data_IF_189866717562
#
_entry.id   IF_189866717562
#
_cell.length_a   1.000
_cell.length_b   1.000
_cell.length_c   1.000
_cell.angle_alpha   90.00
_cell.angle_beta   90.00
_cell.angle_gamma   90.00
#
_symmetry.space_group_name_H-M   'P 1'
#
loop_
_entity.id
_entity.type
_entity.pdbx_description
1 polymer ?
#
# COMPACT_ATOMS: atom_id res chain seq x y z
N UNK A 1 -1.76 17.21 -3.16
CA UNK A 1 -1.32 15.63 -2.99
C UNK A 1 -2.40 14.78 -3.93
N UNK A 2 -3.57 15.24 -4.64
CA UNK A 2 -4.01 15.01 -5.38
C UNK A 2 -4.23 14.62 -6.60
N UNK A 3 -3.30 15.58 -7.16
CA UNK A 3 -3.11 15.60 -8.61
C UNK A 3 -1.85 14.69 -8.95
N UNK A 4 -2.03 13.81 -9.43
CA UNK A 4 -0.59 12.68 -9.70
C UNK A 4 0.02 12.43 -9.42
N UNK A 5 0.53 12.63 -8.05
CA UNK A 5 1.50 12.38 -7.12
C UNK A 5 1.39 11.08 -6.78
N UNK A 6 1.84 10.63 -5.83
CA UNK A 6 1.88 9.20 -4.65
C UNK A 6 0.34 9.13 -4.34
N UNK A 7 0.10 10.08 -3.51
CA UNK A 7 -1.43 9.59 -2.65
C UNK A 7 -2.40 9.28 -4.15
N UNK A 8 -3.00 10.09 -5.25
CA UNK A 8 -3.20 9.67 -6.58
C UNK A 8 -2.88 8.28 -7.16
N UNK A 9 -1.66 7.61 -7.16
CA UNK A 9 -1.19 6.74 -7.77
C UNK A 9 -1.49 5.32 -7.03
N UNK A 10 -1.55 5.91 -5.25
CA UNK A 10 -2.39 4.68 -4.54
C UNK A 10 -3.85 4.53 -4.56
N UNK A 11 -3.95 5.37 -5.07
CA UNK A 11 -6.04 5.18 -5.25
C UNK A 11 -5.85 4.50 -6.45
N UNK A 12 -5.20 4.95 -7.31
CA UNK A 12 -5.24 4.16 -8.80
C UNK A 12 -4.91 2.45 -8.49
N UNK A 13 -3.87 2.20 -7.33
CA UNK A 13 -3.76 0.85 -6.99
C UNK A 13 -4.43 0.58 -5.79
N UNK A 14 -5.72 1.23 -5.35
CA UNK A 14 -7.07 0.70 -4.87
C UNK A 14 -6.27 0.61 -3.07
N UNK A 15 -5.64 1.84 -2.76
CA UNK A 15 -5.52 2.22 -1.45
C UNK A 15 -6.23 3.96 -1.54
N UNK A 16 -6.94 3.56 0.33
CA UNK A 16 -7.29 5.10 -0.04
C UNK A 16 -7.51 5.54 1.49
N UNK A 17 -7.48 6.78 1.89
CA UNK A 17 -7.48 7.40 3.06
C UNK A 17 -8.77 6.45 4.42
N UNK A 18 -8.58 6.53 5.65
CA UNK A 18 -9.02 5.88 6.70
C UNK A 18 -10.96 6.48 6.52
N UNK A 19 -11.52 5.18 7.06
CA UNK A 19 -13.39 5.14 6.87
C UNK A 19 -13.68 6.51 8.40
N UNK A 20 -13.84 7.76 7.58
CA UNK A 20 -14.35 8.68 8.05
C UNK A 20 -12.97 9.31 8.58
N UNK A 21 -11.72 8.94 8.72
CA UNK A 21 -10.67 9.38 9.38
C UNK A 21 -10.62 9.11 10.91
N UNK A 22 -11.55 7.49 10.91
CA UNK A 22 -11.36 7.06 11.98
C UNK A 22 -10.22 6.26 12.31
N UNK A 23 -8.68 6.47 12.56
CA UNK A 23 -7.88 5.91 12.91
C UNK A 23 -7.63 5.04 14.26
N UNK A 24 -7.54 3.89 14.40
CA UNK A 24 -6.99 3.32 15.19
C UNK A 24 -5.67 2.87 15.33
N UNK A 25 -4.78 2.76 16.44
CA UNK A 25 -3.59 2.68 16.24
C UNK A 25 -2.76 3.48 16.39
N UNK A 26 -1.07 3.59 16.64
CA UNK A 26 -0.13 4.71 16.78
C UNK A 26 0.43 4.81 15.47
N UNK A 27 0.96 6.01 14.98
CA UNK A 27 2.41 6.05 14.18
C UNK A 27 3.16 5.47 14.71
N UNK A 28 3.60 4.73 13.41
CA UNK A 28 4.64 4.31 13.63
C UNK A 28 5.89 4.62 13.01
N UNK A 29 6.78 4.35 13.58
CA UNK A 29 8.35 4.75 13.15
C UNK A 29 9.65 3.82 12.25
N UNK A 30 9.80 3.90 11.38
CA UNK A 30 10.83 3.00 10.32
C UNK A 30 12.25 3.80 10.33
N UNK A 31 13.44 2.93 10.53
CA UNK A 31 14.72 3.52 9.97
C UNK A 31 14.73 3.20 8.79
N UNK A 32 15.07 4.45 7.48
CA UNK A 32 15.32 4.16 6.14
C UNK A 32 16.30 4.22 5.71
N UNK A 33 16.89 3.82 6.56
CA UNK A 33 18.88 3.14 6.08
C UNK A 33 19.81 5.02 5.47
N UNK A 34 19.12 5.59 5.88
CA UNK A 34 19.75 7.17 5.14
C UNK A 34 20.09 8.10 6.45
N UNK A 35 20.45 7.34 7.56
CA UNK A 35 21.12 8.21 8.60
C UNK A 35 20.34 8.93 9.61
N UNK A 36 19.50 9.69 8.70
CA UNK A 36 18.50 10.70 9.56
C UNK A 36 17.67 10.14 10.84
N UNK A 37 18.28 8.82 11.41
CA UNK A 37 17.21 8.28 11.95
C UNK A 37 16.08 7.90 12.19
N UNK A 38 15.22 7.10 13.33
CA UNK A 38 13.52 6.79 12.49
C UNK A 38 12.71 8.10 12.00
N UNK A 39 12.40 7.34 11.00
CA UNK A 39 11.43 8.02 10.19
C UNK A 39 9.98 7.83 10.47
N UNK A 40 9.34 9.10 11.02
CA UNK A 40 7.75 8.81 11.58
C UNK A 40 6.89 8.74 10.59
N UNK A 41 5.96 7.91 10.40
CA UNK A 41 4.71 7.78 9.51
C UNK A 41 3.92 8.49 8.44
N UNK A 42 4.12 9.21 7.66
CA UNK A 42 3.72 10.28 7.02
C UNK A 42 2.20 10.14 6.96
N UNK A 43 1.81 8.97 5.89
CA UNK A 43 0.19 8.05 5.86
C UNK A 43 0.00 6.99 6.46
N UNK A 44 -1.13 6.74 6.11
CA UNK A 44 -1.90 5.43 6.15
C UNK A 44 -2.59 5.26 5.70
N UNK A 45 -2.66 4.37 4.49
CA UNK A 45 -4.06 3.93 3.68
C UNK A 45 -4.53 2.71 4.05
N UNK A 46 -5.86 2.43 3.48
CA UNK A 46 -6.26 1.49 4.18
C UNK A 46 -6.96 0.39 2.36
N UNK A 47 -7.07 -0.72 2.27
CA UNK A 47 -7.71 -0.95 0.66
C UNK A 47 -8.76 -0.74 0.38
N UNK A 48 -9.25 -0.38 -0.72
CA UNK A 48 -10.91 0.14 -1.36
C UNK A 48 -11.72 -1.05 -1.46
N UNK A 49 -12.28 -1.63 -0.71
CA UNK A 49 -13.22 -2.51 -1.34
C UNK A 49 -14.18 -1.86 -2.60
N UNK A 50 -14.30 -2.60 -3.67
CA UNK A 50 -15.30 -2.18 -4.79
C UNK A 50 -14.28 -0.80 -5.86
N UNK A 51 -13.17 -0.78 -5.01
CA UNK A 51 -12.64 0.94 -5.50
C UNK A 51 -13.49 2.29 -5.25
N UNK A 52 -14.32 2.34 -4.15
CA UNK A 52 -15.04 3.35 -3.12
C UNK A 52 -14.39 3.91 -1.96
N UNK A 53 -13.85 4.54 -2.22
CA UNK A 53 -12.94 5.33 -1.49
C UNK A 53 -13.58 5.57 0.10
N UNK A 54 -15.35 5.94 0.28
CA UNK A 54 -16.17 6.07 1.36
C UNK A 54 -16.45 4.40 1.84
N UNK A 55 -17.54 3.64 1.04
CA UNK A 55 -17.74 2.34 2.22
C UNK A 55 -16.89 1.08 1.33
N UNK A 56 -15.98 1.35 0.73
CA UNK A 56 -14.68 0.13 0.75
C UNK A 56 -13.79 0.80 1.45
N UNK A 57 -13.38 1.40 2.19
CA UNK A 57 -12.12 1.63 3.32
C UNK A 57 -12.97 1.70 4.47
N UNK A 58 -14.26 1.78 4.78
CA UNK A 58 -15.53 0.83 5.93
C UNK A 58 -15.72 -0.25 5.72
N UNK A 59 -16.41 -1.16 5.01
CA UNK A 59 -15.76 -2.49 4.41
C UNK A 59 -14.47 -3.47 5.27
N UNK A 60 -13.31 -2.51 4.64
CA UNK A 60 -11.82 -2.90 4.97
C UNK A 60 -11.72 -2.78 6.71
N UNK A 61 -12.33 -1.72 7.25
CA UNK A 61 -12.58 -2.07 8.87
C UNK A 61 -13.52 -2.85 9.39
N UNK A 62 -14.42 -3.50 8.56
CA UNK A 62 -15.43 -4.71 8.83
C UNK A 62 -14.64 -5.87 8.63
N UNK A 63 -14.09 -6.55 7.24
CA UNK A 63 -13.69 -7.44 7.03
C UNK A 63 -12.37 -7.97 6.78
N UNK A 64 -11.11 -6.92 7.09
CA UNK A 64 -9.71 -6.88 7.27
C UNK A 64 -9.78 -6.41 5.70
N UNK A 65 -8.21 -6.61 5.61
CA UNK A 65 -7.70 -6.26 4.31
C UNK A 65 -6.06 -5.80 4.27
N UNK A 66 -6.05 -5.14 3.03
CA UNK A 66 -4.61 -4.61 3.29
C UNK A 66 -4.13 -3.15 3.44
N UNK A 67 -3.15 -2.74 3.92
CA UNK A 67 -2.61 -1.45 4.56
C UNK A 67 -1.80 -1.43 4.27
N UNK A 68 -1.39 0.13 4.04
CA UNK A 68 -0.26 0.83 3.54
C UNK A 68 0.35 1.67 4.41
N UNK A 69 1.39 1.84 5.36
CA UNK A 69 2.29 3.16 6.34
C UNK A 69 3.10 3.34 4.99
N UNK A 70 3.10 4.78 4.96
CA UNK A 70 4.19 5.81 4.02
C UNK A 70 5.37 6.31 4.64
N UNK A 71 6.13 6.17 4.47
CA UNK A 71 7.39 6.64 4.74
C UNK A 71 8.04 7.63 3.60
N UNK A 72 9.10 8.67 3.11
CA UNK A 72 9.76 9.01 3.07
C UNK A 72 11.02 9.08 3.19
N UNK A 73 11.94 9.12 2.64
CA UNK A 73 13.41 9.16 2.84
C UNK A 73 13.85 10.44 2.73
N UNK A 74 13.98 11.61 3.22
CA UNK A 74 14.73 13.21 2.70
C UNK A 74 15.48 12.66 2.10
N UNK A 75 17.02 12.53 2.30
CA UNK A 75 17.89 12.10 1.25
C UNK A 75 18.00 11.91 -0.16
N UNK A 76 17.15 10.88 -0.66
CA UNK A 76 16.89 10.71 -1.74
C UNK A 76 15.67 11.05 -2.45
N UNK A 77 14.88 11.06 -1.57
CA UNK A 77 13.25 11.46 -2.16
C UNK A 77 12.53 10.18 -2.44
N UNK A 78 13.12 8.86 -2.26
CA UNK A 78 12.27 7.51 -2.34
C UNK A 78 11.07 7.66 -0.99
N UNK A 79 9.88 7.16 -1.85
CA UNK A 79 8.98 6.56 -0.82
C UNK A 79 9.15 4.82 -0.55
N UNK A 80 8.77 4.89 0.77
CA UNK A 80 8.99 3.60 1.46
C UNK A 80 7.74 3.82 2.10
N UNK A 81 7.08 1.88 1.54
CA UNK A 81 6.04 1.26 2.00
C UNK A 81 5.97 0.19 2.77
N UNK A 82 5.27 0.53 3.72
CA UNK A 82 5.35 -0.96 4.58
C UNK A 82 3.74 -1.73 4.44
N UNK A 83 3.27 -2.52 3.67
CA UNK A 83 2.42 -3.32 3.59
C UNK A 83 1.97 -4.24 4.22
N UNK A 84 0.78 -5.07 4.92
CA UNK A 84 -0.02 -5.69 5.42
C UNK A 84 -1.15 -6.14 4.97
N UNK A 85 -1.47 -7.38 5.18
CA UNK A 85 -2.53 -8.02 5.71
C UNK A 85 -3.34 -7.78 6.85
N UNK A 86 -4.37 -7.58 7.11
CA UNK A 86 -5.37 -7.16 8.83
C UNK A 86 -6.28 -8.87 8.43
N UNK A 87 -6.55 -9.21 9.57
CA UNK A 87 -7.63 -9.97 10.15
C UNK A 87 -9.17 -8.92 9.99
N UNK A 88 -10.45 -9.78 10.33
CA UNK A 88 -11.72 -8.98 9.95
C UNK A 88 -11.60 -8.52 11.32
N UNK A 89 -13.02 -7.29 11.59
CA UNK A 89 -12.83 -7.05 13.15
C UNK A 89 -13.36 -8.00 14.50
N UNK A 90 -13.80 -9.36 13.95
CA UNK A 90 -14.23 -9.97 14.98
C UNK A 90 -12.97 -10.86 15.66
N UNK A 91 -11.54 -10.69 14.65
CA UNK A 91 -10.03 -11.12 15.08
C UNK A 91 -9.63 -10.12 15.81
N UNK A 92 -10.24 -8.69 16.09
CA UNK A 92 -9.62 -7.55 16.15
C UNK A 92 -8.28 -6.15 15.12
N UNK A 93 -8.88 -7.09 13.84
CA UNK A 93 -7.41 -6.47 13.05
C UNK A 93 -6.29 -6.92 13.10
N UNK A 94 -6.03 -8.16 14.07
CA UNK A 94 -4.90 -9.03 14.12
C UNK A 94 -3.84 -9.21 12.45
N UNK A 95 -2.57 -8.95 12.88
CA UNK A 95 -2.22 -9.31 11.48
C UNK A 95 -2.19 -11.03 11.06
N UNK A 96 -2.67 -11.70 10.17
CA UNK A 96 -2.64 -13.18 9.99
C UNK A 96 -1.41 -13.63 9.84
N UNK A 97 -1.31 -15.00 9.92
CA UNK A 97 0.05 -15.60 9.36
C UNK A 97 0.04 -15.44 7.45
N UNK A 98 1.56 -14.80 7.75
CA UNK A 98 2.39 -14.48 6.05
C UNK A 98 1.47 -12.82 5.49
N UNK A 99 1.09 -12.05 6.71
CA UNK A 99 0.75 -11.02 6.68
C UNK A 99 1.30 -10.14 6.09
N UNK A 100 2.78 -9.41 5.89
CA UNK A 100 3.65 -8.71 5.41
C UNK A 100 3.65 -9.19 3.65
N UNK A 101 4.19 -10.44 3.35
CA UNK A 101 4.36 -11.19 1.90
C UNK A 101 3.25 -10.69 1.58
N UNK A 102 1.93 -11.27 2.04
CA UNK A 102 0.59 -11.36 1.78
C UNK A 102 0.27 -9.73 0.91
N UNK A 103 0.63 -8.74 2.49
CA UNK A 103 -0.28 -7.45 2.04
C UNK A 103 0.90 -6.77 0.80
N UNK A 104 2.19 -7.07 1.00
CA UNK A 104 2.82 -6.77 -0.33
C UNK A 104 2.57 -7.12 -1.76
N UNK A 105 2.22 -8.80 -1.36
CA UNK A 105 1.74 -9.52 -3.08
C UNK A 105 0.25 -8.76 -3.34
N UNK A 106 -0.56 -8.71 -2.71
CA UNK A 106 -1.73 -7.94 -3.06
C UNK A 106 -1.93 -6.32 -3.17
N UNK A 107 -0.58 -5.90 -2.49
CA UNK A 107 -0.36 -3.93 -3.73
C UNK A 107 0.05 -4.02 -4.81
N UNK A 108 1.46 -5.17 -5.52
CA UNK A 108 1.51 -4.71 -6.14
C UNK A 108 0.63 -5.96 -7.36
N UNK A 109 0.38 -6.67 -7.13
CA UNK A 109 -1.36 -7.06 -7.64
C UNK A 109 -1.75 -6.06 -8.32
N UNK A 110 -2.60 -5.09 -7.26
CA UNK A 110 -2.87 -3.97 -7.47
C UNK A 110 -2.94 -2.52 -8.44
N UNK A 111 -1.36 -2.67 -7.81
CA UNK A 111 -0.81 -1.93 -8.72
C UNK A 111 -0.20 -2.06 -10.40
N UNK A 112 -0.22 -3.00 -10.77
CA UNK A 112 0.30 -3.56 -12.20
C UNK A 112 -1.05 -4.33 -12.52
N UNK A 113 -2.43 -4.66 -12.07
CA UNK A 113 -3.44 -5.48 -12.61
C UNK A 113 -2.84 -6.95 -12.74
N UNK A 114 -2.01 -7.17 -11.94
CA UNK A 114 -2.07 -8.73 -11.99
C UNK A 114 -2.43 -9.16 -10.78
N UNK A 115 -2.97 -10.40 -10.84
CA UNK A 115 -2.44 -11.53 -9.89
C UNK A 115 -1.70 -12.21 -9.64
N UNK A 116 -0.97 -11.95 -8.52
CA UNK A 116 0.32 -12.79 -8.15
C UNK A 116 0.05 -13.87 -7.88
N UNK A 117 0.52 -15.16 -8.05
CA UNK A 117 0.80 -15.94 -7.48
C UNK A 117 1.85 -17.19 -7.63
N UNK A 118 2.14 -18.02 -7.02
CA UNK A 118 3.38 -19.04 -6.64
C UNK A 118 4.33 -18.15 -6.07
N UNK A 119 5.36 -18.63 -6.27
CA UNK A 119 6.36 -18.62 -5.36
C UNK A 119 7.13 -17.31 -6.43
N UNK A 120 7.89 -15.78 -5.65
CA UNK A 120 8.54 -15.44 -6.09
C UNK A 120 10.01 -15.18 -5.74
N UNK A 121 10.69 -14.67 -6.46
CA UNK A 121 12.24 -14.61 -6.24
C UNK A 121 12.76 -13.58 -7.07
N UNK A 122 14.22 -13.24 -6.88
CA UNK A 122 14.80 -11.97 -7.39
C UNK A 122 14.96 -12.00 -8.58
N UNK A 123 14.54 -12.66 -9.60
CA UNK A 123 14.10 -12.68 -11.19
C UNK A 123 12.95 -12.20 -11.17
N UNK A 124 11.90 -12.60 -10.44
CA UNK A 124 10.59 -11.86 -10.89
C UNK A 124 10.20 -10.54 -11.09
N UNK A 125 9.88 -10.32 -12.22
CA UNK A 125 9.19 -8.83 -12.80
C UNK A 125 7.89 -8.73 -13.26
N UNK A 126 7.59 -7.87 -12.87
CA UNK A 126 5.61 -7.13 -13.33
C UNK A 126 5.90 -5.96 -13.21
N UNK A 127 4.86 -5.59 -14.77
CA UNK A 127 4.42 -4.79 -15.51
C UNK A 127 3.23 -4.41 -15.56
N UNK A 128 2.68 -3.06 -15.36
CA UNK A 128 1.75 -2.82 -15.70
C UNK A 128 0.84 -1.62 -15.55
N UNK A 129 -0.38 -1.39 -15.73
CA UNK A 129 -1.02 -0.17 -16.03
C UNK A 129 -2.22 0.18 -14.70
N UNK A 130 -2.31 1.38 -14.39
CA UNK A 130 -3.37 1.60 -13.38
C UNK A 130 -3.88 3.15 -13.43
N UNK A 131 -4.89 3.84 -14.09
CA UNK A 131 -5.57 4.86 -14.20
C UNK A 131 -6.60 5.56 -12.77
N UNK A 132 -6.02 6.67 -12.75
CA UNK A 132 -6.84 7.39 -11.59
C UNK A 132 -7.13 9.01 -12.15
N UNK A 133 -8.57 9.58 -12.09
CA UNK A 133 -8.67 11.16 -12.20
C UNK A 133 -7.60 11.46 -13.04
N UNK A 134 -7.66 11.11 -14.55
CA UNK A 134 -7.23 11.10 -15.58
C UNK A 134 -5.74 10.93 -15.95
N UNK A 135 -4.93 10.24 -15.08
CA UNK A 135 -3.71 10.02 -15.01
C UNK A 135 -3.34 8.34 -15.38
N UNK A 136 -2.26 8.23 -16.00
CA UNK A 136 -2.00 7.18 -16.36
C UNK A 136 -1.00 6.43 -15.95
N UNK A 137 -0.66 5.81 -14.85
CA UNK A 137 0.74 4.96 -14.02
C UNK A 137 0.99 3.99 -15.17
N UNK A 138 2.16 3.72 -15.45
CA UNK A 138 2.55 2.38 -15.55
C UNK A 138 3.72 2.00 -14.58
N UNK A 139 3.74 0.92 -13.64
CA UNK A 139 4.34 0.43 -13.06
C UNK A 139 5.36 -0.89 -12.90
N UNK A 140 6.66 -0.93 -12.94
CA UNK A 140 7.57 -1.61 -13.30
C UNK A 140 8.12 -1.86 -11.82
N UNK A 141 7.91 -3.59 -11.65
CA UNK A 141 8.30 -3.86 -10.54
C UNK A 141 9.43 -4.71 -10.36
N UNK A 142 10.66 -4.98 -9.40
CA UNK A 142 11.25 -5.66 -9.69
C UNK A 142 11.65 -6.38 -8.55
N UNK A 143 12.23 -7.20 -7.84
CA UNK A 143 12.27 -7.84 -6.50
C UNK A 143 13.77 -8.17 -6.10
N UNK A 144 14.23 -7.45 -4.83
CA UNK A 144 15.23 -7.76 -4.16
C UNK A 144 15.39 -8.30 -2.83
N UNK A 145 16.73 -8.78 -2.86
CA UNK A 145 16.43 -9.10 -1.20
C UNK A 145 17.50 -8.56 -0.24
N UNK A 146 17.70 -8.97 1.06
CA UNK A 146 18.60 -7.85 1.97
C UNK A 146 18.21 -6.45 2.62
N UNK A 147 16.81 -5.80 1.64
CA UNK A 147 16.69 -4.48 2.23
C UNK A 147 16.25 -4.71 3.92
N UNK A 148 15.62 -5.35 3.91
CA UNK A 148 15.11 -5.80 5.51
C UNK A 148 16.16 -6.22 6.25
N UNK A 149 16.50 -6.83 7.59
CA UNK A 149 16.55 -7.18 8.43
C UNK A 149 16.45 -8.83 8.71
N UNK A 150 17.07 -9.53 8.38
CA UNK A 150 17.24 -10.91 8.59
C UNK A 150 16.66 -11.37 10.11
N UNK A 151 16.83 -10.77 10.81
CA UNK A 151 16.53 -10.67 12.47
C UNK A 151 15.11 -10.52 12.34
N UNK A 152 14.26 -11.29 12.30
CA UNK A 152 12.68 -11.38 12.39
C UNK A 152 12.33 -10.78 13.73
N UNK A 153 12.94 -10.63 14.72
CA UNK A 153 12.76 -10.09 16.50
C UNK A 153 11.88 -8.80 16.25
N UNK A 154 13.29 -7.75 14.73
CA UNK A 154 13.10 -6.48 14.65
C UNK A 154 11.46 -6.25 13.98
N UNK A 155 11.36 -7.03 13.73
CA UNK A 155 10.00 -6.74 12.48
C UNK A 155 8.60 -6.66 13.82
N UNK A 156 7.99 -5.44 13.53
CA UNK A 156 6.79 -5.65 14.25
C UNK A 156 5.72 -6.97 14.27
N UNK A 157 5.06 -6.84 15.22
CA UNK A 157 4.08 -7.78 15.30
C UNK A 157 4.76 -9.59 15.60
N UNK A 158 6.29 -9.50 14.91
CA UNK A 158 6.70 -10.76 15.04
C UNK A 158 6.73 -12.52 14.95
N UNK A 159 5.77 -12.23 16.16
CA UNK A 159 5.15 -13.24 16.55
C UNK A 159 3.93 -13.49 16.38
N UNK A 160 2.96 -13.06 15.84
CA UNK A 160 1.82 -13.07 15.45
C UNK A 160 1.52 -13.52 13.93
N UNK A 161 2.72 -13.46 13.10
CA UNK A 161 2.45 -12.97 11.84
C UNK A 161 3.44 -14.81 10.82
N UNK A 162 3.77 -15.07 11.87
CA UNK A 162 4.59 -16.20 11.46
C UNK A 162 4.46 -17.70 12.12
N UNK A 163 4.07 -19.08 11.49
CA UNK A 163 3.92 -20.15 12.35
C UNK A 163 5.46 -20.52 13.14
N UNK A 164 4.87 -21.22 13.51
CA UNK A 164 6.20 -21.92 15.13
C UNK A 164 7.18 -22.22 13.96
N UNK A 165 8.56 -21.57 14.26
CA UNK A 165 9.63 -21.62 13.43
C UNK A 165 9.91 -21.32 12.07
N UNK A 166 9.04 -20.10 11.51
CA UNK A 166 8.73 -20.09 10.07
C UNK A 166 9.39 -18.61 10.53
N UNK A 167 9.28 -18.38 9.47
CA UNK A 167 9.80 -16.82 8.89
C UNK A 167 8.91 -15.94 9.02
N UNK A 168 8.86 -14.34 9.24
CA UNK A 168 8.09 -13.43 9.31
C UNK A 168 7.45 -12.87 7.86
N UNK A 169 8.73 -13.18 7.08
CA UNK A 169 8.40 -12.27 5.43
C UNK A 169 9.51 -13.51 4.83
N UNK A 170 9.53 -13.72 3.46
CA UNK A 170 10.15 -14.47 2.30
C UNK A 170 11.48 -13.54 2.04
N UNK A 171 11.97 -12.08 2.61
CA UNK A 171 12.94 -11.49 2.58
C UNK A 171 12.88 -10.58 1.49
N UNK A 172 12.24 -10.65 0.53
CA UNK A 172 12.23 -9.65 -0.55
C UNK A 172 11.35 -8.67 -0.30
N UNK A 173 11.79 -7.58 -1.26
CA UNK A 173 11.68 -6.45 -1.46
C UNK A 173 10.73 -5.76 -2.95
N UNK A 174 9.72 -5.64 -2.90
CA UNK A 174 9.21 -5.15 -4.34
C UNK A 174 9.77 -3.61 -4.43
N UNK A 175 10.50 -3.28 -5.27
CA UNK A 175 10.95 -2.29 -5.74
C UNK A 175 10.26 -1.76 -6.79
N UNK A 176 9.49 -0.98 -7.00
CA UNK A 176 8.47 0.12 -7.97
C UNK A 176 8.86 1.26 -8.39
N UNK A 177 8.81 0.81 -10.05
CA UNK A 177 9.26 2.39 -10.59
C UNK A 177 7.74 2.60 -12.07
N UNK A 178 7.56 3.89 -11.21
CA UNK A 178 6.32 4.42 -11.73
C UNK A 178 6.27 5.44 -12.58
N UNK A 179 5.68 5.73 -13.64
CA UNK A 179 6.16 6.24 -14.64
C UNK A 179 4.59 7.11 -14.61
N UNK A 180 4.43 8.16 -14.78
CA UNK A 180 3.25 8.89 -15.42
C UNK A 180 3.31 8.79 -17.02
N UNK A 181 2.27 7.92 -17.46
CA UNK A 181 2.08 7.69 -18.94
C UNK A 181 1.05 8.86 -20.04
N UNK A 182 0.49 9.19 -19.44
CA UNK A 182 -0.27 10.32 -19.28
C UNK A 182 -1.09 10.79 -18.33
N UNK A 183 -1.29 12.72 -18.38
CA UNK A 183 -1.43 13.45 -17.31
C UNK A 183 -2.11 14.63 -18.02
N UNK A 184 -3.81 14.19 -17.87
CA UNK A 184 -5.00 14.38 -18.86
C UNK A 184 -6.02 14.93 -17.54
N UNK A 185 -6.03 15.54 -16.52
CA UNK A 185 -7.01 15.46 -15.72
C UNK A 185 -8.11 15.96 -16.25
N UNK A 186 -7.92 16.85 -17.27
CA UNK A 186 -8.89 17.82 -17.65
C UNK A 186 -10.33 17.05 -18.37
N UNK A 187 -11.05 16.27 -17.64
CA UNK A 187 -12.52 16.09 -18.12
C UNK A 187 -13.39 15.98 -16.53
N UNK A 188 -12.64 16.47 -15.49
CA UNK A 188 -14.03 16.73 -14.54
C UNK A 188 -13.80 18.08 -13.65
N UNK A 189 -14.23 18.89 -14.73
CA UNK A 189 -15.22 20.37 -14.53
C UNK A 189 -16.07 19.74 -14.32
N UNK A 190 -16.36 20.55 -12.78
CA UNK A 190 -17.94 19.93 -11.82
C UNK A 190 -18.54 19.55 -13.00
N UNK A 191 -19.44 18.93 -12.98
CA UNK A 191 -21.15 18.70 -13.29
C UNK A 191 -21.36 19.32 -12.03
N UNK A 192 -21.80 20.87 -11.90
CA UNK A 192 -22.44 21.22 -11.06
C UNK A 192 -23.75 20.64 -11.42
N UNK A 193 -24.48 19.76 -10.74
CA UNK A 193 -25.76 19.55 -10.53
C UNK A 193 -26.10 20.68 -9.68
N UNK A 194 -26.86 21.71 -10.46
CA UNK A 194 -27.58 22.73 -9.72
C UNK A 194 -28.96 22.17 -9.17
N UNK A 195 -28.80 21.89 -8.14
CA UNK A 195 -30.54 21.61 -7.52
C UNK A 195 -31.26 22.28 -7.58
N UNK A 196 -31.32 23.28 -8.38
CA UNK A 196 -32.42 24.73 -8.60
C UNK A 196 -32.74 24.82 -9.84
N UNK A 197 -32.81 23.79 -10.48
CA UNK A 197 -33.44 23.68 -12.20
C UNK A 197 -34.87 24.45 -11.95
N UNK A 198 -35.30 25.14 -10.97
CA UNK A 198 -36.37 25.81 -10.37
C UNK A 198 -36.00 25.72 -8.97
#
# INVERSE_FOLDING_TARGET
MLEGGLYNYLEAAAFGGQCFGLHMGDKQQSNLGDGNANQTQRSILRYQYFHNHFLGTCLESIYGGNHIRVFKQETTGAYFMSSSAEEDSSKNHQLGLNAYDSGRDLFVGNATSIAIKGHLDINTTFAGETVKRGWRYRTTVNYVDDLVPANRTRWNHYTGVQAVGGGVSDGLVAVLTIQVTKDDPELLADQVWSALGM
#
